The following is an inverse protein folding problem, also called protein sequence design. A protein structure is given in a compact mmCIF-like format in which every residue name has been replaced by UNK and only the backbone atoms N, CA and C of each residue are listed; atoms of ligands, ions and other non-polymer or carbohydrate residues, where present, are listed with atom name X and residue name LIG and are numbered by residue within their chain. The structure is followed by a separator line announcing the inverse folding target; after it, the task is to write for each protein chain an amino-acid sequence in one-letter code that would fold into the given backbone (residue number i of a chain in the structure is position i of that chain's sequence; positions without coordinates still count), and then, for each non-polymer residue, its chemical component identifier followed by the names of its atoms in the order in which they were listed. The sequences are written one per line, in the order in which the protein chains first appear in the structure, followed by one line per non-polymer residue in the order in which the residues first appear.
data_IF_923991126351
#
_entry.id   IF_923991126351
#
_cell.length_a   1.000
_cell.length_b   1.000
_cell.length_c   1.000
_cell.angle_alpha   90.00
_cell.angle_beta   90.00
_cell.angle_gamma   90.00
#
_symmetry.space_group_name_H-M   'P 1'
#
loop_
_entity.id
_entity.type
_entity.pdbx_description
1 polymer ?
#
# COMPACT_ATOMS: atom_id res chain seq x y z
N UNK A 1 10.45 5.05 28.82
CA UNK A 1 9.15 4.00 28.74
C UNK A 1 8.72 4.01 26.95
N UNK A 2 9.89 3.08 26.09
CA UNK A 2 9.30 3.75 24.44
C UNK A 2 8.47 2.60 24.04
N UNK A 3 7.14 3.46 24.13
CA UNK A 3 6.13 2.59 23.58
C UNK A 3 6.44 2.08 21.86
N UNK A 4 6.60 0.85 21.69
CA UNK A 4 7.21 -0.25 20.68
C UNK A 4 5.76 0.54 20.12
N UNK A 5 6.08 1.55 18.81
CA UNK A 5 5.67 1.73 17.78
C UNK A 5 4.86 0.51 16.94
N UNK A 6 3.59 0.46 16.40
CA UNK A 6 3.11 -0.48 15.37
C UNK A 6 3.17 -0.59 14.93
N UNK A 7 4.63 -0.86 13.99
CA UNK A 7 5.11 0.02 13.00
C UNK A 7 4.43 -1.04 11.61
N UNK A 8 2.99 -0.10 11.10
CA UNK A 8 2.18 0.02 10.00
C UNK A 8 3.59 0.08 8.47
N UNK A 9 2.97 -0.87 7.59
CA UNK A 9 3.85 -0.66 6.27
C UNK A 9 3.17 0.55 5.75
N UNK A 10 4.51 1.63 5.26
CA UNK A 10 3.82 2.36 4.21
C UNK A 10 3.73 2.40 3.17
N UNK A 11 3.76 1.05 3.12
CA UNK A 11 3.74 0.45 1.70
C UNK A 11 2.48 1.33 0.85
N UNK A 12 1.22 1.45 1.41
CA UNK A 12 0.02 2.75 1.01
C UNK A 12 0.20 3.54 0.72
N UNK A 13 1.22 4.92 1.18
CA UNK A 13 1.47 5.53 1.07
C UNK A 13 1.66 6.18 -1.07
N UNK A 14 1.95 5.22 -1.18
CA UNK A 14 2.51 5.43 -2.66
C UNK A 14 1.17 4.82 -3.43
N UNK A 15 -0.13 4.31 -2.62
CA UNK A 15 -1.23 4.26 -3.82
C UNK A 15 -1.72 5.21 -3.99
N UNK A 16 -2.76 6.01 -4.96
CA UNK A 16 -3.23 7.12 -5.59
C UNK A 16 -3.65 8.20 -4.16
N UNK A 17 -4.37 7.18 -3.15
CA UNK A 17 -4.78 8.19 -2.17
C UNK A 17 -3.66 8.53 -1.14
N UNK A 18 -2.82 7.63 -0.79
CA UNK A 18 -1.99 8.25 -0.30
C UNK A 18 -0.87 9.19 -0.68
N UNK A 19 -0.64 9.20 -2.19
CA UNK A 19 0.18 9.93 -2.62
C UNK A 19 -0.66 11.79 -3.13
N UNK A 20 -2.04 11.69 -3.31
CA UNK A 20 -2.72 12.89 -2.67
C UNK A 20 -2.57 13.52 -1.50
N UNK A 21 -2.09 12.07 -0.46
CA UNK A 21 -2.04 13.11 0.89
C UNK A 21 -0.75 13.36 1.37
N UNK A 22 0.08 12.77 0.77
CA UNK A 22 1.53 13.18 0.76
C UNK A 22 1.44 14.94 0.06
N UNK A 23 1.33 15.12 -0.94
CA UNK A 23 1.15 16.21 -1.87
C UNK A 23 -0.06 17.06 -1.54
N UNK A 24 -0.80 17.09 -0.76
CA UNK A 24 -1.91 17.81 0.11
C UNK A 24 -0.57 18.37 1.13
N UNK A 25 0.05 17.12 2.19
CA UNK A 25 0.73 17.58 2.96
C UNK A 25 1.62 18.55 2.80
N UNK A 26 2.78 18.17 1.73
CA UNK A 26 3.77 19.12 1.23
C UNK A 26 3.38 20.78 0.76
N UNK A 27 2.24 20.35 0.13
CA UNK A 27 1.94 21.53 -0.12
C UNK A 27 1.75 22.64 1.00
N UNK A 28 0.79 22.00 2.36
CA UNK A 28 0.67 23.04 3.37
C UNK A 28 2.25 23.33 4.23
N UNK A 29 2.97 22.25 4.38
CA UNK A 29 4.49 22.49 4.66
C UNK A 29 5.41 23.72 4.21
N UNK A 30 4.75 23.75 2.69
CA UNK A 30 5.17 24.79 1.45
C UNK A 30 4.94 25.92 1.39
N UNK A 31 3.92 26.04 2.01
CA UNK A 31 2.34 27.39 2.45
C UNK A 31 3.07 27.85 4.31
N UNK A 32 4.06 26.75 4.99
CA UNK A 32 4.38 27.16 6.09
C UNK A 32 3.02 26.83 7.33
N UNK A 33 2.18 26.41 7.05
CA UNK A 33 1.48 26.17 7.35
C UNK A 33 1.21 24.96 8.13
N UNK A 34 1.67 23.92 8.43
CA UNK A 34 2.29 22.79 9.12
C UNK A 34 3.26 22.84 9.27
N UNK A 35 3.91 22.06 10.07
CA UNK A 35 5.50 21.46 10.13
C UNK A 35 5.67 20.62 9.84
N UNK A 36 7.30 19.41 9.25
CA UNK A 36 7.20 18.78 8.66
C UNK A 36 6.88 17.83 9.76
N UNK A 37 7.30 17.82 11.00
CA UNK A 37 6.93 16.56 11.92
C UNK A 37 5.22 16.53 12.73
N UNK A 38 4.70 17.27 11.64
CA UNK A 38 3.25 16.73 12.01
C UNK A 38 2.76 16.15 11.31
N UNK A 39 3.24 16.50 9.94
CA UNK A 39 3.11 15.80 8.37
C UNK A 39 3.55 14.49 8.34
N UNK A 40 4.95 14.13 9.33
CA UNK A 40 5.22 12.70 9.49
C UNK A 40 3.78 11.97 10.53
N UNK A 41 3.22 12.86 11.60
CA UNK A 41 2.69 12.18 12.42
C UNK A 41 1.10 11.63 11.62
N UNK A 42 1.07 12.32 10.71
CA UNK A 42 -0.36 12.34 10.21
C UNK A 42 -0.14 11.23 9.26
N UNK A 43 1.03 11.13 8.09
CA UNK A 43 1.40 9.95 7.76
C UNK A 43 1.29 8.40 8.48
N UNK A 44 2.07 8.41 9.70
CA UNK A 44 1.70 7.64 10.92
C UNK A 44 0.25 6.80 10.97
N UNK A 45 -0.17 7.71 11.01
CA UNK A 45 -1.88 7.73 11.36
C UNK A 45 -2.58 6.91 10.09
N UNK A 46 -2.36 7.67 9.20
CA UNK A 46 -2.34 7.45 7.37
C UNK A 46 -2.77 5.78 7.50
N UNK A 47 -1.34 5.16 7.82
CA UNK A 47 -0.66 3.59 7.90
C UNK A 47 -1.53 3.08 8.49
N UNK A 48 -1.82 3.26 9.76
CA UNK A 48 -2.76 3.11 10.55
C UNK A 48 -4.33 2.46 9.83
N UNK A 49 -4.79 3.85 9.95
CA UNK A 49 -6.18 4.16 8.82
C UNK A 49 -6.34 3.01 8.06
N UNK A 50 -5.72 3.28 7.32
CA UNK A 50 -5.75 2.73 5.89
C UNK A 50 -5.48 0.79 5.71
N UNK A 51 -4.63 0.44 6.73
CA UNK A 51 -4.44 -1.05 7.16
C UNK A 51 -5.98 -1.62 7.60
N UNK A 52 -6.45 -0.97 8.61
CA UNK A 52 -7.39 -1.17 9.44
C UNK A 52 -8.86 -1.25 8.42
N UNK A 53 -8.81 -0.27 7.67
CA UNK A 53 -10.25 -0.07 6.73
C UNK A 53 -9.82 -1.09 5.51
N UNK A 54 -8.99 -1.42 5.39
CA UNK A 54 -8.63 -2.61 4.34
C UNK A 54 -8.97 -4.30 4.87
N UNK A 55 -8.59 -4.49 5.90
CA UNK A 55 -8.77 -5.18 6.79
C UNK A 55 -10.40 -5.37 7.25
N UNK A 56 -10.73 -4.54 7.37
CA UNK A 56 -12.49 -4.62 8.30
C UNK A 56 -13.02 -4.42 7.30
N UNK A 57 -13.30 -3.59 5.86
CA UNK A 57 -14.32 -3.03 4.87
C UNK A 57 -14.28 -4.24 4.15
N UNK A 58 -12.95 -4.21 3.46
CA UNK A 58 -12.33 -4.74 2.04
C UNK A 58 -13.27 -6.31 2.10
N UNK A 59 -14.25 -6.65 1.49
CA UNK A 59 -14.73 -8.47 1.22
C UNK A 59 -14.29 -8.68 -0.25
N UNK A 60 -14.25 -7.98 -0.96
CA UNK A 60 -13.88 -8.16 -2.25
C UNK A 60 -12.85 -9.03 -2.59
N UNK A 61 -12.84 -10.59 -3.52
CA UNK A 61 -11.90 -11.48 -3.96
C UNK A 61 -11.76 -10.72 -5.47
N UNK A 62 -10.63 -10.98 -5.76
CA UNK A 62 -10.27 -10.99 -7.47
C UNK A 62 -9.40 -12.40 -7.70
N UNK A 63 -9.29 -12.88 -8.61
CA UNK A 63 -8.32 -14.17 -9.04
C UNK A 63 -7.60 -13.41 -10.71
N UNK A 64 -6.12 -13.42 -10.57
CA UNK A 64 -5.70 -13.01 -11.58
C UNK A 64 -5.02 -14.59 -12.55
N UNK A 65 -5.04 -13.87 -13.83
CA UNK A 65 -3.94 -15.04 -14.81
C UNK A 65 -2.81 -13.69 -15.19
N UNK A 66 -1.48 -14.11 -15.55
CA UNK A 66 -0.87 -13.48 -16.44
C UNK A 66 0.46 -14.29 -16.39
N UNK A 67 1.47 -13.96 -17.44
CA UNK A 67 2.98 -14.57 -17.43
C UNK A 67 4.08 -13.55 -16.78
N UNK A 68 4.42 -14.27 -15.72
CA UNK A 68 5.50 -13.75 -15.18
C UNK A 68 6.63 -13.46 -15.40
N UNK A 69 6.87 -12.27 -15.72
CA UNK A 69 8.49 -11.19 -16.63
C UNK A 69 9.84 -11.41 -15.42
N UNK A 70 9.63 -11.02 -13.82
CA UNK A 70 10.61 -11.00 -13.02
C UNK A 70 10.28 -11.21 -12.00
N UNK A 71 10.80 -11.75 -10.87
CA UNK A 71 10.35 -11.88 -9.23
C UNK A 71 11.68 -11.01 -8.72
N UNK A 72 11.15 -10.81 -7.25
CA UNK A 72 12.53 -10.23 -6.51
C UNK A 72 11.69 -10.29 -4.93
N UNK A 73 12.62 -11.40 -4.08
CA UNK A 73 11.83 -11.25 -2.18
C UNK A 73 13.83 -10.13 -1.67
N UNK A 74 13.51 -9.18 -1.31
CA UNK A 74 13.95 -8.68 -0.20
C UNK A 74 13.43 -8.11 1.05
N UNK A 75 13.87 -8.01 1.99
CA UNK A 75 13.55 -7.67 3.61
C UNK A 75 12.23 -7.80 3.68
N UNK A 76 11.69 -9.46 3.15
CA UNK A 76 10.15 -9.35 3.65
C UNK A 76 9.11 -9.02 3.03
N UNK A 77 9.86 -8.35 1.77
CA UNK A 77 9.09 -7.73 0.89
C UNK A 77 8.95 -8.18 -0.85
N UNK A 78 7.87 -8.97 -1.23
CA UNK A 78 7.61 -9.73 -2.68
C UNK A 78 7.31 -8.50 -3.66
N UNK A 79 8.05 -8.32 -4.72
CA UNK A 79 7.91 -7.51 -6.19
C UNK A 79 7.72 -8.72 -7.21
N UNK A 80 6.44 -8.61 -7.66
CA UNK A 80 6.24 -8.98 -9.19
C UNK A 80 6.25 -8.48 -10.35
N UNK A 81 6.85 -8.65 -11.52
CA UNK A 81 6.05 -8.30 -12.49
C UNK A 81 5.93 -9.30 -13.53
N UNK A 82 4.33 -8.70 -14.05
CA UNK A 82 3.82 -10.07 -14.40
C UNK A 82 3.22 -9.03 -15.93
N UNK A 83 3.29 -9.64 -17.10
CA UNK A 83 2.65 -9.58 -18.22
C UNK A 83 1.79 -9.67 -18.69
N UNK A 84 0.92 -9.58 -19.43
CA UNK A 84 -0.47 -9.56 -20.18
C UNK A 84 -1.88 -10.60 -19.02
N UNK A 85 -1.40 -9.90 -18.43
CA UNK A 85 -2.34 -9.85 -16.68
C UNK A 85 -4.07 -9.64 -16.93
N UNK A 86 -4.80 -11.37 -16.42
CA UNK A 86 -6.07 -10.40 -17.14
C UNK A 86 -6.68 -10.38 -15.35
N UNK A 87 -7.58 -9.76 -14.57
CA UNK A 87 -7.95 -9.96 -13.23
C UNK A 87 -9.58 -10.13 -13.80
N UNK A 88 -9.87 -11.20 -12.62
CA UNK A 88 -11.71 -11.43 -12.28
C UNK A 88 -11.93 -11.24 -11.37
N UNK A 89 -13.32 -10.39 -11.35
CA UNK A 89 -14.06 -9.86 -9.76
C UNK A 89 -14.74 -11.10 -9.00
N UNK A 90 -14.46 -11.78 -7.97
CA UNK A 90 -15.94 -12.61 -7.79
C UNK A 90 -17.08 -12.32 -8.00
N UNK A 91 -17.61 -10.82 -7.91
CA UNK A 91 -18.96 -10.10 -7.60
C UNK A 91 -19.10 -10.22 -9.44
N UNK A 92 -18.71 -11.05 -10.15
CA UNK A 92 -19.23 -11.27 -11.48
C UNK A 92 -18.95 -9.63 -12.64
N UNK A 93 -18.33 -9.01 -12.10
CA UNK A 93 -18.13 -7.70 -12.63
C UNK A 93 -17.06 -8.21 -14.65
N UNK A 94 -16.73 -7.61 -15.18
CA UNK A 94 -16.36 -7.46 -16.72
C UNK A 94 -14.88 -7.73 -16.29
N UNK A 95 -14.24 -8.70 -16.63
CA UNK A 95 -12.72 -9.21 -16.81
C UNK A 95 -11.95 -7.65 -16.91
N UNK A 96 -10.44 -7.36 -16.44
CA UNK A 96 -9.84 -6.50 -16.44
C UNK A 96 -8.08 -6.90 -16.86
N UNK A 97 -8.06 -6.10 -18.04
CA UNK A 97 -6.34 -6.54 -18.70
C UNK A 97 -5.64 -5.88 -18.85
N UNK A 98 -4.55 -5.84 -18.68
CA UNK A 98 -3.44 -4.99 -18.38
C UNK A 98 -2.27 -5.67 -19.24
N UNK A 99 -1.33 -5.10 -19.85
CA UNK A 99 0.04 -5.63 -20.75
C UNK A 99 1.27 -5.57 -19.80
N UNK A 100 0.90 -4.80 -18.64
CA UNK A 100 2.18 -4.95 -17.43
C UNK A 100 1.74 -4.91 -16.20
N UNK A 101 2.03 -5.37 -14.86
CA UNK A 101 1.26 -5.22 -13.59
C UNK A 101 2.92 -5.54 -12.97
N UNK A 102 3.03 -4.29 -12.31
CA UNK A 102 3.69 -4.70 -10.62
C UNK A 102 3.08 -4.83 -9.41
N UNK A 103 3.14 -6.36 -8.99
CA UNK A 103 2.58 -6.70 -7.81
C UNK A 103 3.73 -6.11 -6.48
N UNK A 104 3.55 -5.12 -5.01
CA UNK A 104 4.32 -5.11 -4.17
C UNK A 104 3.78 -5.91 -3.54
N UNK A 105 4.09 -7.21 -2.42
CA UNK A 105 3.46 -7.60 -1.22
C UNK A 105 4.40 -7.63 -0.35
N UNK A 106 4.09 -7.23 1.04
CA UNK A 106 4.47 -7.34 2.59
C UNK A 106 4.67 -8.58 3.16
N UNK A 107 5.07 -8.89 4.25
CA UNK A 107 4.80 -9.93 5.01
C UNK A 107 3.32 -9.55 5.98
N UNK A 108 2.33 -10.49 5.97
CA UNK A 108 1.31 -10.41 6.71
C UNK A 108 1.69 -10.23 8.29
N UNK A 109 2.45 -10.90 8.19
CA UNK A 109 3.23 -11.25 9.63
C UNK A 109 3.31 -9.75 10.74
N UNK A 110 2.75 -9.01 11.13
CA UNK A 110 3.23 -7.87 11.98
C UNK A 110 4.75 -8.23 12.09
N UNK A 111 5.55 -7.21 11.86
CA UNK A 111 7.17 -6.96 12.55
C UNK A 111 6.99 -7.42 14.07
N UNK A 112 7.67 -8.42 14.30
CA UNK A 112 8.29 -9.16 15.74
C UNK A 112 8.94 -7.49 15.97
N UNK A 113 8.51 -6.92 17.28
CA UNK A 113 9.25 -5.99 17.49
C UNK A 113 10.66 -6.76 18.74
N UNK A 114 11.94 -6.47 18.11
CA UNK A 114 12.89 -6.21 18.72
C UNK A 114 13.23 -5.29 19.63
#
# INVERSE_FOLDING_TARGET
MATGAQSFYELYRRSSIGLALTDTLDDLISDERINPQLAMKILGNFDQAITEALQKNVKARLQFKGSLDTYRFCDEVWTFLIKNVTFKMDTGGQAVTANKVKIVSCNAKKPEGT
#
